data_IF_865315452264
#
_entry.id   IF_865315452264
#
_cell.length_a   1.000
_cell.length_b   1.000
_cell.length_c   1.000
_cell.angle_alpha   90.00
_cell.angle_beta   90.00
_cell.angle_gamma   90.00
#
_symmetry.space_group_name_H-M   'P 1'
#
loop_
_entity.id
_entity.type
_entity.pdbx_description
1 polymer ?
#
# COMPACT_ATOMS: atom_id res chain seq x y z
N UNK A 1 -4.96 20.39 16.94
CA UNK A 1 -5.51 19.35 15.68
C UNK A 1 -5.24 17.96 16.30
N UNK A 2 -5.90 17.43 17.07
CA UNK A 2 -5.46 16.18 17.27
C UNK A 2 -4.72 15.28 16.08
N UNK A 3 -3.34 14.67 16.53
CA UNK A 3 -2.86 13.61 15.98
C UNK A 3 -3.61 12.32 15.97
N UNK A 4 -4.26 11.83 15.36
CA UNK A 4 -5.05 10.78 15.06
C UNK A 4 -4.17 9.90 15.18
N UNK A 5 -3.52 9.44 16.61
CA UNK A 5 -2.86 8.04 16.48
C UNK A 5 -3.53 6.97 15.66
N UNK A 6 -3.26 6.34 14.48
CA UNK A 6 -3.36 5.81 13.78
C UNK A 6 -2.86 4.49 14.22
N UNK A 7 -3.28 4.06 15.40
CA UNK A 7 -2.48 2.77 16.07
C UNK A 7 -2.77 1.93 15.20
N UNK A 8 -3.18 1.39 14.13
CA UNK A 8 -3.58 1.07 13.43
C UNK A 8 -2.46 0.50 11.93
N UNK A 9 -2.30 1.60 11.73
CA UNK A 9 -0.63 2.00 10.76
C UNK A 9 0.82 2.10 11.60
N UNK A 10 0.43 1.83 12.78
CA UNK A 10 2.40 1.64 13.93
C UNK A 10 1.96 -0.15 14.20
N UNK A 11 0.85 -0.52 14.21
CA UNK A 11 1.08 -2.16 14.17
C UNK A 11 1.82 -2.73 12.87
N UNK A 12 0.99 -2.45 11.89
CA UNK A 12 0.75 -2.87 10.37
C UNK A 12 2.32 -2.84 10.44
N UNK A 13 3.21 -0.95 10.10
CA UNK A 13 3.95 -0.74 10.09
C UNK A 13 5.39 -2.30 11.29
N UNK A 14 5.03 -2.03 12.53
CA UNK A 14 5.49 -2.92 13.05
C UNK A 14 6.41 -4.70 12.36
N UNK A 15 4.67 -5.03 12.04
CA UNK A 15 4.74 -6.32 11.74
C UNK A 15 5.87 -6.33 10.01
N UNK A 16 5.50 -5.45 9.60
CA UNK A 16 6.55 -5.26 8.03
C UNK A 16 8.01 -5.23 8.87
N UNK A 17 8.63 -4.03 9.62
CA UNK A 17 9.77 -4.04 10.15
C UNK A 17 10.52 -5.60 10.88
N UNK A 18 9.47 -6.06 11.42
CA UNK A 18 9.98 -7.08 12.00
C UNK A 18 10.33 -8.24 11.10
N UNK A 19 8.99 -8.42 10.07
CA UNK A 19 8.93 -10.15 9.52
C UNK A 19 10.18 -10.08 8.09
N UNK A 20 10.16 -8.80 7.96
CA UNK A 20 10.22 -8.89 6.40
C UNK A 20 12.11 -7.81 6.07
N UNK A 21 12.46 -7.36 6.86
CA UNK A 21 13.89 -5.99 6.80
C UNK A 21 14.60 -7.31 6.75
N UNK A 22 15.75 -6.13 5.78
CA UNK A 22 17.07 -7.11 5.42
C UNK A 22 16.65 -8.44 4.60
N UNK A 23 15.45 -8.64 3.60
CA UNK A 23 15.60 -9.60 2.61
C UNK A 23 15.57 -9.28 1.28
N UNK A 24 15.53 -7.75 0.65
CA UNK A 24 15.91 -6.84 -0.10
C UNK A 24 14.55 -6.09 -0.70
N UNK A 25 15.20 -5.27 -1.23
CA UNK A 25 14.03 -3.78 -1.81
C UNK A 25 12.53 -4.67 -2.18
N UNK A 26 12.90 -5.34 -3.28
CA UNK A 26 11.54 -5.86 -3.86
C UNK A 26 10.84 -6.60 -3.42
N UNK A 27 11.13 -7.51 -1.97
CA UNK A 27 10.26 -8.15 -1.37
C UNK A 27 9.78 -7.46 -0.25
N UNK A 28 10.56 -6.93 0.35
CA UNK A 28 10.11 -5.34 1.45
C UNK A 28 8.63 -4.53 0.62
N UNK A 29 9.12 -3.82 -0.26
CA UNK A 29 8.15 -3.18 -1.18
C UNK A 29 6.89 -4.34 -0.81
N UNK A 30 6.66 -5.46 -2.07
CA UNK A 30 5.80 -6.56 -1.95
C UNK A 30 5.11 -6.84 -0.78
N UNK A 31 6.05 -6.86 0.02
CA UNK A 31 5.29 -7.34 1.75
C UNK A 31 4.34 -6.45 2.78
N UNK A 32 5.38 -5.00 2.30
CA UNK A 32 4.69 -3.73 2.76
C UNK A 32 3.08 -3.66 2.17
N UNK A 33 3.10 -3.46 1.16
CA UNK A 33 2.21 -2.86 0.08
C UNK A 33 1.20 -3.93 -0.12
N UNK A 34 1.11 -5.40 0.39
CA UNK A 34 0.49 -6.32 0.56
C UNK A 34 0.12 -6.02 2.02
N UNK A 35 0.64 -6.15 3.37
CA UNK A 35 -0.05 -6.22 4.26
C UNK A 35 -0.77 -4.56 4.89
N UNK A 36 -0.54 -3.64 3.87
CA UNK A 36 -1.20 -2.39 4.13
C UNK A 36 -2.36 -2.31 3.51
N UNK A 37 -2.26 -3.20 2.19
CA UNK A 37 -3.96 -3.17 1.27
C UNK A 37 -4.56 -4.24 2.30
N UNK A 38 -4.10 -5.14 2.95
CA UNK A 38 -5.07 -6.05 3.65
C UNK A 38 -5.69 -5.15 4.82
N UNK A 39 -4.76 -4.21 5.29
CA UNK A 39 -5.34 -3.67 6.35
C UNK A 39 -6.73 -2.88 6.04
N UNK A 40 -6.52 -2.30 4.91
CA UNK A 40 -7.47 -1.13 4.34
C UNK A 40 -8.75 -2.06 3.73
N UNK A 41 -8.39 -3.04 3.34
CA UNK A 41 -9.67 -3.97 2.74
C UNK A 41 -10.46 -4.56 4.15
N UNK A 42 -11.72 -4.61 3.29
CA UNK A 42 -12.47 -5.76 4.37
C UNK A 42 -11.82 -6.90 4.79
N UNK A 43 -12.00 -7.44 6.03
CA UNK A 43 -11.16 -8.25 6.32
C UNK A 43 -12.03 -9.79 6.36
N UNK A 44 -11.34 -9.93 4.71
CA UNK A 44 -11.81 -11.15 4.27
C UNK A 44 -10.83 -12.44 3.89
N UNK A 45 -9.75 -12.11 4.08
CA UNK A 45 -8.70 -13.39 4.57
C UNK A 45 -8.04 -13.07 5.82
N UNK A 46 -8.23 -14.73 6.34
CA UNK A 46 -6.95 -14.73 7.05
C UNK A 46 -5.67 -15.05 7.23
N UNK A 47 -4.91 -14.83 5.68
CA UNK A 47 -3.44 -14.70 5.40
C UNK A 47 -3.64 -13.67 4.33
N UNK A 48 -3.44 -12.86 4.20
CA UNK A 48 -2.96 -11.51 2.96
C UNK A 48 -2.01 -12.01 2.31
N UNK A 49 -1.00 -12.44 2.71
CA UNK A 49 0.05 -13.19 1.81
C UNK A 49 -0.04 -14.18 0.98
N UNK A 50 -0.92 -14.84 1.30
CA UNK A 50 -0.94 -16.40 0.27
C UNK A 50 -2.11 -15.58 -0.35
N UNK A 51 -3.36 -14.99 -0.46
CA UNK A 51 -4.30 -14.61 -1.24
C UNK A 51 -3.75 -13.70 -2.28
N UNK A 52 -3.16 -12.04 -1.82
CA UNK A 52 -2.80 -11.23 -2.59
C UNK A 52 -1.51 -11.60 -3.36
N UNK A 53 -1.96 -11.49 -4.94
CA UNK A 53 -0.67 -11.72 -5.83
C UNK A 53 -0.37 -10.72 -6.89
N UNK A 54 0.17 -10.59 -7.48
CA UNK A 54 0.84 -9.15 -7.66
C UNK A 54 -0.31 -9.19 -9.01
N UNK A 55 -1.48 -10.12 -9.78
CA UNK A 55 -1.97 -9.74 -10.63
C UNK A 55 -3.44 -9.43 -9.81
N UNK A 56 -3.32 -9.46 -8.75
CA UNK A 56 -4.91 -8.83 -8.44
C UNK A 56 -5.14 -7.52 -9.05
N UNK A 57 -6.51 -7.25 -9.44
CA UNK A 57 -7.15 -6.07 -9.82
C UNK A 57 -7.23 -5.29 -8.37
N UNK A 58 -7.02 -3.88 -8.50
CA UNK A 58 -6.89 -3.47 -7.36
C UNK A 58 -8.21 -3.02 -7.22
N UNK A 59 -9.08 -2.55 -8.53
CA UNK A 59 -10.43 -1.66 -8.44
C UNK A 59 -11.50 -3.09 -7.85
N UNK A 60 -10.95 -4.36 -8.23
CA UNK A 60 -11.90 -5.06 -6.86
C UNK A 60 -12.04 -5.38 -6.12
N UNK A 61 -10.45 -5.79 -5.72
CA UNK A 61 -10.10 -5.27 -4.14
C UNK A 61 -10.72 -4.78 -3.33
N UNK A 62 -10.53 -3.33 -3.63
CA UNK A 62 -11.46 -2.18 -2.44
C UNK A 62 -13.17 -2.35 -3.07
N UNK A 63 -13.33 -3.23 -3.66
CA UNK A 63 -14.89 -3.10 -4.62
C UNK A 63 -15.30 -1.81 -5.14
N UNK A 64 -14.17 -1.13 -5.82
CA UNK A 64 -14.35 0.25 -6.03
C UNK A 64 -14.43 1.60 -4.93
N UNK A 65 -13.87 1.31 -3.76
CA UNK A 65 -13.88 1.98 -2.81
C UNK A 65 -13.02 2.75 -2.88
N UNK A 66 -12.46 4.31 -3.57
CA UNK A 66 -11.45 4.91 -4.00
C UNK A 66 -10.74 5.34 -1.88
N UNK A 67 -11.71 5.43 -1.61
CA UNK A 67 -10.91 6.48 -0.08
C UNK A 67 -10.63 5.53 0.63
N UNK A 68 -10.52 3.85 0.55
CA UNK A 68 -9.67 3.22 0.83
C UNK A 68 -8.17 2.87 0.41
N UNK A 69 -8.63 2.72 -1.06
CA UNK A 69 -7.18 2.96 -1.72
C UNK A 69 -6.39 4.16 -1.46
N UNK A 70 -6.87 5.28 -1.59
CA UNK A 70 -6.32 6.38 -0.84
C UNK A 70 -5.63 6.32 0.77
N UNK A 71 -6.52 6.16 1.21
CA UNK A 71 -5.84 5.79 2.54
C UNK A 71 -4.45 4.62 2.88
N UNK A 72 -5.04 3.88 1.89
CA UNK A 72 -3.63 2.51 1.61
C UNK A 72 -2.57 3.35 1.16
N UNK A 73 -2.45 3.81 0.28
CA UNK A 73 -1.53 5.35 -0.57
C UNK A 73 -0.76 5.79 0.46
N UNK A 74 -1.73 6.65 1.15
CA UNK A 74 -0.96 7.56 1.82
C UNK A 74 -0.46 7.12 2.85
N UNK A 75 -0.47 6.05 3.65
CA UNK A 75 0.03 5.04 4.58
C UNK A 75 1.26 4.44 3.61
N UNK A 76 1.24 3.48 2.42
CA UNK A 76 2.84 3.42 1.71
C UNK A 76 3.82 4.30 2.26
N UNK A 77 3.02 5.44 1.38
CA UNK A 77 3.85 6.28 1.21
C UNK A 77 4.67 7.03 2.72
N UNK A 78 4.12 7.40 3.41
CA UNK A 78 4.00 7.61 5.21
C UNK A 78 5.52 6.82 5.31
N UNK A 79 4.88 5.25 5.42
CA UNK A 79 5.55 4.09 5.42
C UNK A 79 7.08 3.78 4.71
N UNK A 80 7.31 4.20 3.63
CA UNK A 80 8.24 4.41 2.79
C UNK A 80 8.97 5.59 3.03
N UNK A 81 8.68 6.95 3.25
CA UNK A 81 8.93 8.07 3.55
C UNK A 81 8.99 8.82 2.39
N UNK A 82 8.59 8.37 1.45
CA UNK A 82 8.42 9.21 0.21
C UNK A 82 7.98 10.21 -0.06
N UNK A 83 8.15 11.22 -1.12
CA UNK A 83 7.80 12.62 -0.64
C UNK A 83 6.27 12.24 -1.42
N UNK A 84 5.25 12.60 -0.54
CA UNK A 84 4.03 12.68 -1.32
C UNK A 84 4.31 13.78 -2.52
N UNK A 85 3.11 13.16 -3.43
CA UNK A 85 2.31 13.24 -4.41
C UNK A 85 2.03 14.93 -4.00
N UNK A 86 2.98 16.17 -5.28
CA UNK A 86 1.79 16.99 -5.43
C UNK A 86 0.72 16.46 -5.28
N UNK A 87 -0.47 17.15 -4.88
CA UNK A 87 -2.12 16.97 -5.00
C UNK A 87 -2.28 16.73 -6.47
N UNK A 88 -2.06 16.84 -7.42
CA UNK A 88 -2.28 17.11 -8.65
C UNK A 88 -1.79 16.16 -9.64
N UNK A 89 -0.50 14.84 -9.06
CA UNK A 89 -0.11 14.06 -9.92
C UNK A 89 -1.21 12.09 -9.61
N UNK A 90 -2.18 12.11 -8.71
CA UNK A 90 -2.77 11.14 -8.64
C UNK A 90 -4.54 11.92 -9.29
N UNK A 91 -4.53 11.38 -11.05
CA UNK A 91 -5.63 12.25 -11.46
C UNK A 91 -7.16 11.80 -10.98
N UNK A 92 -7.62 12.75 -10.17
CA UNK A 92 -8.90 12.24 -9.10
C UNK A 92 -9.62 11.60 -10.32
N UNK A 93 -10.41 10.42 -9.35
CA UNK A 93 -11.40 9.01 -10.46
C UNK A 93 -10.66 8.41 -11.38
N UNK A 94 -9.11 8.65 -11.53
CA UNK A 94 -8.34 7.14 -12.03
C UNK A 94 -7.37 6.78 -11.77
N UNK A 95 -7.40 6.58 -10.40
CA UNK A 95 -6.18 5.82 -9.36
C UNK A 95 -6.31 4.50 -9.74
N UNK A 96 -7.64 3.74 -10.24
CA UNK A 96 -7.25 2.38 -10.27
C UNK A 96 -7.23 2.42 -12.10
N UNK A 97 -7.05 3.27 -13.10
CA UNK A 97 -6.74 2.90 -14.30
C UNK A 97 -4.83 3.40 -14.33
N UNK A 98 -4.46 4.33 -13.70
CA UNK A 98 -3.11 4.38 -12.85
C UNK A 98 -2.15 2.91 -12.29
N UNK A 99 -3.70 2.26 -11.23
CA UNK A 99 -2.61 1.28 -10.56
C UNK A 99 -3.73 0.44 -10.99
N UNK A 100 -3.97 -0.42 -12.19
CA UNK A 100 -5.35 -1.44 -12.48
C UNK A 100 -4.31 -2.63 -11.03
N UNK A 101 -3.40 -3.36 -11.19
CA UNK A 101 -2.72 -4.59 -10.59
C UNK A 101 -2.48 -4.12 -9.03
N UNK A 102 -2.54 -4.61 -7.85
CA UNK A 102 -1.03 -4.90 -6.66
C UNK A 102 0.36 -4.54 -7.34
N UNK A 103 1.00 -5.19 -7.83
CA UNK A 103 1.90 -5.24 -9.00
C UNK A 103 2.18 -4.04 -9.53
N UNK A 104 1.47 -3.06 -10.26
CA UNK A 104 1.80 -1.72 -10.56
C UNK A 104 2.14 -1.05 -9.50
N UNK A 105 1.46 -1.10 -8.33
CA UNK A 105 1.28 -0.35 -7.39
C UNK A 105 2.84 -0.64 -6.34
N UNK A 106 3.31 -1.92 -6.50
CA UNK A 106 4.00 -2.53 -5.82
C UNK A 106 5.48 -1.70 -6.94
N UNK A 107 5.47 -1.92 -8.20
CA UNK A 107 6.74 -1.18 -9.05
C UNK A 107 6.79 0.22 -9.16
N UNK A 108 5.39 0.90 -8.64
CA UNK A 108 5.07 2.14 -8.26
C UNK A 108 6.30 2.52 -7.41
N UNK A 109 5.90 1.71 -5.97
CA UNK A 109 6.69 2.28 -4.89
C UNK A 109 7.88 1.90 -4.47
N UNK A 110 7.97 0.68 -5.17
CA UNK A 110 9.48 0.18 -5.68
C UNK A 110 10.69 1.61 -6.36
N UNK A 111 9.97 1.73 -7.37
CA UNK A 111 10.39 3.12 -8.48
C UNK A 111 11.10 4.20 -7.66
N UNK A 112 9.91 4.74 -6.88
CA UNK A 112 9.81 5.64 -5.46
C UNK A 112 11.31 4.98 -4.76
N UNK A 113 11.23 4.44 -4.02
CA UNK A 113 12.02 4.25 -3.24
C UNK A 113 13.66 3.86 -3.56
N UNK A 114 13.76 3.61 -4.71
CA UNK A 114 15.00 3.50 -5.46
C UNK A 114 15.65 4.98 -5.74
N UNK A 115 14.72 5.95 -5.96
CA UNK A 115 15.19 7.00 -5.92
C UNK A 115 15.18 7.98 -4.78
N UNK A 116 15.10 7.34 -3.87
CA UNK A 116 15.53 7.96 -2.62
C UNK A 116 16.69 7.87 -1.94
#
# INVERSE_FOLDING_TARGET
MAEVFDFQYYKTKKIVEKRFRNRGLIFEVYMSTVQFVHHYIEPTYDNPVEHLTTDINLKHLYNGDRDRFIATYAALVKYWEIEPFPNWEIPMNREFEMFPTLGDLCKYIEKRVKYL
#
